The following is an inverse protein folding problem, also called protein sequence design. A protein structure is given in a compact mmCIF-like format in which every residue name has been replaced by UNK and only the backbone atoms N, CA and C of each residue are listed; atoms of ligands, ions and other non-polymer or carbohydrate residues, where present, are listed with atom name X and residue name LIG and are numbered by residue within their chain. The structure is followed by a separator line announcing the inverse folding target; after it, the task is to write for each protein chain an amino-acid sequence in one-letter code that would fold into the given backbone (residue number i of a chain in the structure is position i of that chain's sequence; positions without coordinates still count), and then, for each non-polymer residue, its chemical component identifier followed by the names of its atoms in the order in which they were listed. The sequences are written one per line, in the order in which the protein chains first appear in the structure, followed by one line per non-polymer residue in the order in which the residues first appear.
data_IF_027695977787
#
_entry.id   IF_027695977787
#
_cell.length_a   1.000
_cell.length_b   1.000
_cell.length_c   1.000
_cell.angle_alpha   90.00
_cell.angle_beta   90.00
_cell.angle_gamma   90.00
#
_symmetry.space_group_name_H-M   'P 1'
#
loop_
_entity.id
_entity.type
_entity.pdbx_description
1 polymer ?
#
# COMPACT_ATOMS: atom_id res chain seq x y z
N UNK A 1 -8.69 -6.25 4.57
CA UNK A 1 -7.96 -7.29 4.71
C UNK A 1 -6.78 -7.51 3.47
N UNK A 2 -7.50 -7.78 2.25
CA UNK A 2 -6.46 -7.61 1.00
C UNK A 2 -5.13 -6.56 0.84
N UNK A 3 -5.59 -5.68 0.87
CA UNK A 3 -5.01 -4.25 0.46
C UNK A 3 -3.94 -4.11 1.74
N UNK A 4 -4.18 -4.85 3.08
CA UNK A 4 -3.23 -4.40 4.82
C UNK A 4 -2.33 -5.58 4.09
N UNK A 5 -2.22 -6.82 3.94
CA UNK A 5 -1.56 -7.72 3.57
C UNK A 5 -0.70 -7.38 2.39
N UNK A 6 -1.23 -7.28 1.49
CA UNK A 6 0.06 -6.41 0.29
C UNK A 6 0.75 -5.46 0.78
N UNK A 7 0.58 -4.39 1.50
CA UNK A 7 1.22 -3.11 1.90
C UNK A 7 2.35 -3.88 3.24
N UNK A 8 1.74 -5.01 4.13
CA UNK A 8 2.44 -5.21 5.47
C UNK A 8 3.24 -6.08 4.62
N UNK A 9 3.45 -6.92 3.37
CA UNK A 9 4.23 -7.51 2.48
C UNK A 9 5.37 -6.37 2.53
N UNK A 10 5.18 -5.72 1.43
CA UNK A 10 6.20 -4.60 0.76
C UNK A 10 7.02 -4.21 2.16
N UNK A 11 5.81 -3.72 2.81
CA UNK A 11 6.63 -2.89 4.21
C UNK A 11 8.05 -4.00 5.06
N UNK A 12 7.76 -5.32 5.00
CA UNK A 12 8.43 -6.19 5.78
C UNK A 12 9.49 -6.59 5.02
N UNK A 13 9.66 -5.38 3.13
CA UNK A 13 10.82 -6.32 2.51
C UNK A 13 10.10 -7.82 1.77
N UNK A 14 8.97 -8.56 2.19
CA UNK A 14 8.64 -9.52 1.17
C UNK A 14 7.94 -9.30 0.08
N UNK A 15 7.60 -8.14 0.27
CA UNK A 15 6.72 -8.04 -1.38
C UNK A 15 7.72 -7.49 -2.66
N UNK A 16 6.72 -7.90 -3.57
CA UNK A 16 7.41 -8.12 -4.95
C UNK A 16 6.65 -6.82 -6.00
N UNK A 17 7.15 -6.59 -7.13
CA UNK A 17 6.66 -5.32 -7.82
C UNK A 17 5.25 -5.80 -8.67
N UNK A 18 4.84 -7.35 -8.31
CA UNK A 18 3.51 -7.86 -8.52
C UNK A 18 2.85 -7.65 -7.73
N UNK A 19 2.99 -7.27 -6.22
CA UNK A 19 2.26 -6.69 -5.16
C UNK A 19 1.94 -5.86 -5.11
N UNK A 20 3.03 -4.90 -5.67
CA UNK A 20 2.79 -3.27 -6.26
C UNK A 20 1.65 -2.85 -7.05
N UNK A 21 1.50 -3.58 -8.04
CA UNK A 21 0.51 -3.22 -9.11
C UNK A 21 -0.64 -4.16 -8.49
N UNK A 22 -0.64 -4.94 -8.12
CA UNK A 22 -1.66 -5.63 -7.57
C UNK A 22 -2.45 -4.43 -6.46
N UNK A 23 -1.96 -3.97 -5.57
CA UNK A 23 -2.30 -3.55 -4.43
C UNK A 23 -2.85 -1.62 -5.27
N UNK A 24 -1.89 -1.27 -6.82
CA UNK A 24 -2.40 -0.37 -7.28
C UNK A 24 -3.79 -0.78 -8.10
N UNK A 25 -3.97 -2.08 -8.25
CA UNK A 25 -5.05 -2.05 -9.13
C UNK A 25 -6.47 -2.28 -7.67
N UNK A 26 -6.66 -3.01 -7.03
CA UNK A 26 -7.28 -3.04 -5.57
C UNK A 26 -7.81 -1.70 -5.28
N UNK A 27 -6.77 -1.05 -5.00
CA UNK A 27 -7.27 0.96 -4.42
C UNK A 27 -8.23 1.26 -6.41
N UNK A 28 -7.42 1.05 -7.43
CA UNK A 28 -8.18 1.40 -8.26
C UNK A 28 -9.96 1.28 -8.53
N UNK A 29 -9.58 -0.24 -8.32
CA UNK A 29 -11.19 -1.03 -8.08
C UNK A 29 -12.16 -0.67 -6.85
N UNK A 30 -11.59 -0.72 -5.47
CA UNK A 30 -12.31 0.07 -4.94
C UNK A 30 -12.77 1.19 -4.65
N UNK A 31 -11.86 1.79 -5.26
CA UNK A 31 -12.85 3.30 -5.56
C UNK A 31 -13.88 3.65 -6.56
N UNK A 32 -13.70 2.82 -7.50
CA UNK A 32 -14.24 2.52 -8.58
C UNK A 32 -15.63 1.91 -8.26
N UNK A 33 -15.68 0.98 -7.40
CA UNK A 33 -17.01 0.12 -7.48
C UNK A 33 -18.13 0.40 -5.83
N UNK A 34 -16.90 1.12 -4.85
CA UNK A 34 -17.78 1.48 -3.99
C UNK A 34 -18.76 2.13 -4.08
N UNK A 35 -20.23 2.05 -3.80
CA UNK A 35 -21.63 2.89 -3.92
C UNK A 35 -21.81 3.73 -2.93
N UNK A 36 -20.31 4.12 -1.78
CA UNK A 36 -20.42 4.93 -0.35
C UNK A 36 -19.38 5.44 -0.53
N UNK A 37 -19.47 7.04 -0.43
CA UNK A 37 -17.96 8.34 -0.77
C UNK A 37 -17.27 7.83 0.25
N UNK A 38 -17.55 7.15 1.20
CA UNK A 38 -16.63 6.74 2.14
C UNK A 38 -15.69 5.25 1.14
N UNK A 39 -15.99 4.51 1.09
CA UNK A 39 -15.38 4.15 0.25
C UNK A 39 -14.97 4.21 -1.01
N UNK A 40 -15.19 4.82 -1.90
CA UNK A 40 -14.47 5.55 -3.31
C UNK A 40 -13.19 6.46 -2.49
N UNK A 41 -13.13 7.03 -1.14
CA UNK A 41 -12.27 7.61 -0.59
C UNK A 41 -11.23 6.85 0.20
N UNK A 42 -11.86 5.59 0.72
CA UNK A 42 -10.55 5.13 1.70
C UNK A 42 -9.18 4.78 0.39
N UNK A 43 -9.78 4.06 -0.86
CA UNK A 43 -8.28 4.13 -0.93
C UNK A 43 -7.31 5.35 -1.18
N UNK A 44 -8.01 6.79 -1.57
CA UNK A 44 -6.94 7.82 -1.51
C UNK A 44 -5.80 8.02 -0.65
N UNK A 45 -5.22 7.56 0.61
CA UNK A 45 -4.33 8.02 0.94
C UNK A 45 -3.45 6.80 0.42
N UNK A 46 -3.63 5.32 0.20
CA UNK A 46 -2.63 4.79 -0.18
C UNK A 46 -2.24 4.86 -1.94
N UNK A 47 -3.19 5.42 -2.43
CA UNK A 47 -2.72 5.93 -4.22
C UNK A 47 -2.24 7.35 -4.13
N UNK A 48 -2.28 8.25 -3.15
CA UNK A 48 -1.38 9.14 -2.97
C UNK A 48 0.18 8.65 -2.73
N UNK A 49 0.28 8.06 -1.59
CA UNK A 49 1.40 7.76 -1.27
C UNK A 49 2.17 6.63 -2.68
N UNK A 50 1.62 6.05 -3.35
CA UNK A 50 1.93 5.06 -4.00
C UNK A 50 1.90 5.89 -5.34
N UNK A 51 1.70 7.02 -5.64
CA UNK A 51 1.49 8.01 -6.65
C UNK A 51 3.18 8.88 -6.18
N UNK A 52 3.22 9.60 -4.99
CA UNK A 52 4.36 10.32 -4.88
C UNK A 52 5.69 9.66 -4.16
N UNK A 53 5.40 8.13 -3.73
CA UNK A 53 6.45 7.43 -2.62
C UNK A 53 7.00 6.46 -3.10
N UNK A 54 6.38 6.09 -4.48
CA UNK A 54 6.29 4.89 -5.92
C UNK A 54 7.75 4.18 -5.50
N UNK A 55 9.23 5.06 -5.82
CA UNK A 55 10.24 4.53 -5.06
C UNK A 55 10.95 4.11 -4.16
N UNK A 56 10.01 4.41 -2.76
CA UNK A 56 10.28 3.52 -1.64
C UNK A 56 9.61 2.13 -1.72
N UNK A 57 8.55 2.14 -2.31
CA UNK A 57 8.04 0.73 -2.11
C UNK A 57 9.06 -0.12 -3.20
N UNK A 58 9.45 0.68 -4.08
CA UNK A 58 10.57 -0.37 -4.93
C UNK A 58 11.86 -0.86 -4.48
N UNK A 59 11.97 0.13 -3.29
CA UNK A 59 13.56 0.56 -2.52
C UNK A 59 13.23 -0.86 -1.44
N UNK A 60 12.62 -1.16 -1.15
CA UNK A 60 11.98 -1.65 -0.06
C UNK A 60 11.43 -3.04 -0.53
N UNK A 61 11.24 -3.39 -1.73
CA UNK A 61 11.35 -4.48 -2.84
C UNK A 61 12.49 -4.95 -3.15
N UNK A 62 13.73 -3.90 -3.30
CA UNK A 62 14.95 -4.49 -3.91
C UNK A 62 15.66 -4.65 -2.39
N UNK A 63 15.08 -4.87 -0.89
CA UNK A 63 15.87 -4.81 0.05
C UNK A 63 17.38 -3.84 0.22
N UNK A 64 16.88 -2.45 -0.34
CA UNK A 64 17.62 -1.24 0.13
C UNK A 64 17.23 -0.48 0.58
N UNK A 65 16.41 -0.34 1.44
CA UNK A 65 15.48 0.44 2.13
C UNK A 65 14.60 -0.46 3.39
N UNK A 66 15.06 0.07 4.42
CA UNK A 66 14.44 -0.49 6.11
C UNK A 66 13.98 0.43 6.03
N UNK A 67 12.75 0.39 6.30
CA UNK A 67 11.10 1.70 6.51
C UNK A 67 11.68 2.44 7.32
N UNK A 68 11.57 3.27 7.66
CA UNK A 68 11.69 3.91 9.01
C UNK A 68 10.59 4.68 9.86
N UNK A 69 9.34 3.94 9.84
CA UNK A 69 8.46 4.01 10.25
C UNK A 69 7.16 3.01 10.46
N UNK A 70 7.46 1.36 10.46
CA UNK A 70 6.73 0.08 10.71
C UNK A 70 6.64 -0.19 11.72
N UNK A 71 7.26 0.80 13.28
CA UNK A 71 7.17 0.60 14.52
C UNK A 71 5.95 1.89 14.87
N UNK A 72 5.23 2.20 14.62
CA UNK A 72 3.99 2.88 15.13
C UNK A 72 2.97 3.06 14.95
N UNK A 73 2.27 2.30 16.18
CA UNK A 73 0.66 2.50 16.25
C UNK A 73 -0.16 0.60 16.36
N UNK A 74 -0.25 0.16 16.90
CA UNK A 74 -1.31 0.22 18.08
C UNK A 74 -1.06 -0.66 19.32
N UNK A 75 -0.77 -0.38 19.97
CA UNK A 75 -0.61 -0.87 21.83
C UNK A 75 -1.80 -0.68 22.05
N UNK A 76 -2.67 -1.92 22.20
CA UNK A 76 -4.13 -1.84 22.90
C UNK A 76 -4.69 -3.53 23.58
#
# INVERSE_FOLDING_TARGET
YQMHELLNRIAEGEGTTDDLAKLEELCDVVANTSLCGLGQTSPNPVRSTLRYFRHEYLELIDGKHIPAGAGQEVAS
#
